data_IF_524623026285
#
_entry.id   IF_524623026285
#
_cell.length_a   1.000
_cell.length_b   1.000
_cell.length_c   1.000
_cell.angle_alpha   90.00
_cell.angle_beta   90.00
_cell.angle_gamma   90.00
#
_symmetry.space_group_name_H-M   'P 1'
#
loop_
_entity.id
_entity.type
_entity.pdbx_description
1 polymer ?
#
# COMPACT_ATOMS: atom_id res chain seq x y z
N UNK A 1 20.16 -17.95 12.72
CA UNK A 1 18.66 -17.72 11.76
C UNK A 1 18.86 -15.51 11.65
N UNK A 2 18.44 -14.86 10.83
CA UNK A 2 18.25 -13.74 10.59
C UNK A 2 16.66 -13.83 10.93
N UNK A 3 16.35 -12.45 11.24
CA UNK A 3 14.68 -11.85 11.59
C UNK A 3 15.09 -10.71 11.02
N UNK A 4 14.06 -10.61 10.26
CA UNK A 4 13.74 -9.02 9.65
C UNK A 4 12.07 -8.33 10.19
N UNK A 5 12.41 -7.50 10.54
CA UNK A 5 11.33 -6.72 10.90
C UNK A 5 11.35 -5.79 10.70
N UNK A 6 10.58 -4.81 10.39
CA UNK A 6 10.14 -3.15 10.51
C UNK A 6 9.49 -2.64 11.92
N UNK A 7 8.54 -3.79 12.42
CA UNK A 7 8.18 -3.61 13.67
C UNK A 7 8.30 -4.98 14.70
N UNK A 8 9.98 -5.17 15.12
CA UNK A 8 9.80 -6.57 16.04
C UNK A 8 9.07 -6.65 17.25
N UNK A 9 8.64 -7.86 17.18
CA UNK A 9 7.93 -8.15 18.49
C UNK A 9 8.90 -8.30 19.65
N UNK A 10 8.81 -9.03 20.78
CA UNK A 10 8.95 -9.78 22.14
C UNK A 10 9.69 -10.63 21.72
N UNK A 11 9.48 -11.56 20.87
CA UNK A 11 10.32 -12.56 20.34
C UNK A 11 11.54 -12.37 19.64
N UNK A 12 11.29 -11.68 18.65
CA UNK A 12 12.44 -11.18 18.25
C UNK A 12 14.03 -10.35 18.80
N UNK A 13 12.91 -9.59 19.74
CA UNK A 13 13.73 -8.56 20.54
C UNK A 13 14.50 -9.83 21.50
N UNK A 14 14.02 -10.47 22.53
CA UNK A 14 14.42 -11.14 23.65
C UNK A 14 15.44 -12.41 22.82
N UNK A 15 15.38 -12.78 22.00
CA UNK A 15 15.83 -14.36 21.15
C UNK A 15 17.06 -14.03 20.30
N UNK A 16 17.01 -12.26 20.14
CA UNK A 16 18.16 -11.91 19.50
C UNK A 16 19.57 -11.69 20.10
N UNK A 17 20.80 -12.72 19.77
CA UNK A 17 22.34 -11.62 20.37
C UNK A 17 22.81 -10.54 19.56
N UNK A 18 21.98 -9.84 18.82
CA UNK A 18 21.92 -8.93 18.50
C UNK A 18 21.12 -8.09 17.50
N UNK A 19 21.06 -6.80 17.86
CA UNK A 19 19.93 -6.22 16.52
C UNK A 19 20.87 -5.09 16.36
N UNK A 20 20.64 -4.62 14.68
CA UNK A 20 20.74 -4.09 13.72
C UNK A 20 19.94 -3.27 13.69
N UNK A 21 19.80 -1.67 13.46
CA UNK A 21 18.49 -0.94 12.55
C UNK A 21 19.32 -0.39 10.85
N UNK A 22 18.57 -0.39 10.37
CA UNK A 22 18.89 0.02 9.05
C UNK A 22 18.19 0.99 8.68
N UNK A 23 18.00 1.88 8.92
CA UNK A 23 17.13 3.27 8.92
C UNK A 23 17.46 3.71 7.42
N UNK A 24 18.37 4.32 7.05
CA UNK A 24 19.07 4.69 5.72
C UNK A 24 18.31 4.16 4.51
N UNK A 25 17.76 5.10 3.69
CA UNK A 25 16.92 4.62 2.49
C UNK A 25 17.77 5.14 1.34
N UNK A 26 18.69 4.68 0.56
CA UNK A 26 19.62 5.33 -0.53
C UNK A 26 18.84 5.87 -1.44
N UNK A 27 17.45 6.06 -1.62
CA UNK A 27 16.72 6.76 -2.33
C UNK A 27 16.59 8.03 -1.65
N UNK A 28 16.94 8.33 -0.46
CA UNK A 28 16.96 9.79 0.39
C UNK A 28 15.36 10.04 0.60
N UNK A 29 14.55 9.12 0.52
CA UNK A 29 13.46 9.70 0.61
C UNK A 29 12.61 9.38 2.62
N UNK A 30 12.15 10.27 2.77
CA UNK A 30 12.14 10.58 4.05
C UNK A 30 10.36 9.68 5.00
N UNK A 31 10.60 9.57 5.97
CA UNK A 31 9.38 9.04 6.40
C UNK A 31 8.40 9.96 6.02
N UNK A 32 7.03 9.76 6.18
CA UNK A 32 5.75 10.91 6.17
C UNK A 32 5.81 12.49 7.52
N UNK A 33 5.69 13.04 7.29
CA UNK A 33 4.92 13.93 7.97
C UNK A 33 3.75 13.39 8.58
N UNK A 34 3.49 13.66 10.14
CA UNK A 34 2.48 13.29 11.35
C UNK A 34 1.80 14.57 11.91
N UNK A 35 0.72 14.40 11.46
CA UNK A 35 -0.24 15.57 11.85
C UNK A 35 -1.53 14.97 12.63
N UNK A 36 -1.49 15.28 14.04
CA UNK A 36 -2.78 15.10 14.78
C UNK A 36 -3.85 16.24 14.70
N UNK A 37 -4.94 15.95 14.07
CA UNK A 37 -6.38 16.98 14.20
C UNK A 37 -7.32 16.60 14.76
N UNK A 38 -8.27 17.53 15.76
CA UNK A 38 -9.30 17.32 16.25
C UNK A 38 -10.43 16.31 15.27
N UNK A 39 -11.71 15.16 16.17
CA UNK A 39 -12.14 14.54 15.46
C UNK A 39 -13.66 15.66 14.86
N UNK A 40 -13.93 17.01 15.58
CA UNK A 40 -14.29 17.75 15.09
C UNK A 40 -14.50 18.02 13.57
N UNK A 41 -15.09 18.27 12.68
CA UNK A 41 -15.26 19.09 11.61
C UNK A 41 -14.08 18.08 10.67
N UNK A 42 -13.64 16.95 11.05
CA UNK A 42 -12.66 15.83 10.65
C UNK A 42 -13.13 15.02 9.31
N UNK A 43 -14.62 15.32 8.93
CA UNK A 43 -14.86 15.00 7.45
C UNK A 43 -14.52 16.15 5.92
N UNK A 44 -14.90 17.49 6.74
CA UNK A 44 -14.98 18.78 5.39
C UNK A 44 -13.35 18.70 5.77
N UNK A 45 -12.68 18.76 6.68
CA UNK A 45 -10.88 18.70 6.74
C UNK A 45 -10.34 17.64 5.70
N UNK A 46 -10.70 16.20 5.78
CA UNK A 46 -10.16 15.10 5.49
C UNK A 46 -10.42 15.45 3.49
N UNK A 47 -11.63 16.10 3.30
CA UNK A 47 -12.73 16.22 1.94
C UNK A 47 -11.53 17.86 0.93
N UNK A 48 -10.84 18.51 2.02
CA UNK A 48 -9.96 19.74 1.87
C UNK A 48 -8.92 19.28 1.32
N UNK A 49 -8.10 18.31 2.66
CA UNK A 49 -6.88 17.46 2.01
C UNK A 49 -6.88 16.62 0.63
N UNK A 50 -8.29 16.17 0.38
CA UNK A 50 -8.14 15.19 -0.56
C UNK A 50 -8.67 16.09 -2.09
N UNK A 51 -8.95 16.88 -1.63
CA UNK A 51 -9.33 17.67 -2.75
C UNK A 51 -7.74 18.27 -3.19
N UNK A 52 -6.62 19.02 -2.22
CA UNK A 52 -5.62 19.37 -2.51
C UNK A 52 -4.96 18.31 -2.89
N UNK A 53 -4.80 17.16 -2.71
CA UNK A 53 -4.25 15.70 -2.93
C UNK A 53 -4.10 15.29 -4.23
N UNK A 54 -5.69 15.61 -5.37
CA UNK A 54 -6.03 14.97 -6.05
C UNK A 54 -5.49 15.99 -7.27
N UNK A 55 -5.62 17.72 -7.03
CA UNK A 55 -5.40 18.26 -7.70
C UNK A 55 -3.59 18.28 -8.12
N UNK A 56 -3.18 17.62 -7.23
CA UNK A 56 -1.50 17.43 -7.68
C UNK A 56 -1.82 16.19 -8.13
N UNK A 57 -2.51 15.65 -8.66
CA UNK A 57 -2.19 14.51 -9.08
C UNK A 57 -2.09 13.42 -8.94
N UNK A 58 -2.11 13.34 -7.23
CA UNK A 58 -1.49 12.27 -6.28
C UNK A 58 -3.08 11.53 -5.64
N UNK A 59 -2.82 10.28 -4.66
CA UNK A 59 -4.23 9.63 -4.21
C UNK A 59 -3.68 9.75 -2.97
N UNK A 60 -5.18 8.97 -2.18
CA UNK A 60 -5.46 9.45 -0.66
C UNK A 60 -5.75 7.90 -0.09
N UNK A 61 -5.05 7.43 0.74
CA UNK A 61 -5.51 6.02 1.37
C UNK A 61 -6.31 6.91 2.83
N UNK A 62 -7.69 6.07 3.11
CA UNK A 62 -7.99 6.75 4.35
C UNK A 62 -8.52 5.18 5.31
N UNK A 63 -7.71 5.35 6.04
CA UNK A 63 -8.41 4.10 7.26
C UNK A 63 -9.34 4.29 8.11
N UNK A 64 -10.68 3.14 8.49
CA UNK A 64 -11.17 3.22 9.05
C UNK A 64 -11.57 2.21 10.28
N UNK A 65 -12.26 2.22 11.24
CA UNK A 65 -11.99 0.86 12.09
C UNK A 65 -13.23 -0.61 12.12
N UNK A 66 -14.50 0.42 10.94
CA UNK A 66 -15.32 -0.79 10.60
C UNK A 66 -15.55 -0.51 9.34
N UNK A 67 -16.11 -1.72 9.09
CA UNK A 67 -16.48 -2.09 7.75
C UNK A 67 -17.60 -1.12 7.20
N UNK A 68 -18.44 -0.78 7.90
CA UNK A 68 -19.57 -0.24 7.91
C UNK A 68 -19.47 1.69 7.80
N UNK A 69 -18.27 2.58 8.90
CA UNK A 69 -17.52 2.77 8.73
C UNK A 69 -16.91 3.39 7.40
N UNK A 70 -16.53 2.71 6.65
CA UNK A 70 -15.60 2.61 5.40
C UNK A 70 -16.59 2.60 4.26
N UNK A 71 -17.74 2.14 4.22
CA UNK A 71 -18.80 1.88 3.14
C UNK A 71 -19.76 3.27 3.26
N UNK A 72 -19.95 3.82 4.16
CA UNK A 72 -20.93 5.21 4.64
C UNK A 72 -19.85 6.46 4.39
N UNK A 73 -18.66 6.31 4.76
CA UNK A 73 -17.94 7.15 4.20
C UNK A 73 -17.47 7.32 2.90
N UNK A 74 -17.18 6.42 1.97
CA UNK A 74 -17.26 5.96 0.48
C UNK A 74 -18.37 6.67 -0.26
N UNK A 75 -19.49 6.15 0.43
CA UNK A 75 -20.80 6.92 -0.11
C UNK A 75 -21.10 8.48 -0.19
N UNK A 76 -20.41 8.54 1.00
CA UNK A 76 -20.89 10.21 1.23
C UNK A 76 -19.35 11.01 0.57
N UNK A 77 -18.28 10.44 0.29
CA UNK A 77 -17.23 11.26 -0.57
C UNK A 77 -17.73 10.87 -1.90
N UNK A 78 -18.56 9.97 -2.05
CA UNK A 78 -18.96 9.83 -3.87
C UNK A 78 -19.86 10.71 -3.87
N UNK A 79 -20.70 11.13 -2.96
CA UNK A 79 -21.76 12.06 -3.27
C UNK A 79 -21.38 13.58 -2.99
N UNK A 80 -20.22 13.73 -2.16
CA UNK A 80 -19.41 15.08 -2.52
C UNK A 80 -18.62 15.26 -3.74
N UNK A 81 -18.82 14.56 -4.97
CA UNK A 81 -18.25 14.36 -6.11
C UNK A 81 -16.62 14.03 -6.42
N UNK A 82 -16.23 12.82 -5.45
CA UNK A 82 -14.92 12.10 -5.11
C UNK A 82 -15.16 10.98 -5.78
N UNK A 83 -13.80 10.86 -6.47
CA UNK A 83 -13.88 9.44 -6.88
C UNK A 83 -13.22 8.69 -6.20
N UNK A 84 -13.92 7.77 -5.33
CA UNK A 84 -13.94 7.03 -4.31
C UNK A 84 -14.19 5.47 -4.03
N UNK A 85 -13.29 4.72 -4.14
CA UNK A 85 -13.82 2.99 -3.92
C UNK A 85 -13.13 2.45 -2.57
N UNK A 86 -13.89 1.61 -1.69
CA UNK A 86 -13.97 1.03 -0.44
C UNK A 86 -13.06 -0.83 -0.52
N UNK A 87 -11.98 -1.15 0.42
CA UNK A 87 -11.66 -2.39 0.16
C UNK A 87 -11.63 -2.90 1.71
N UNK A 88 -12.30 -3.90 1.91
CA UNK A 88 -12.36 -4.96 3.19
C UNK A 88 -11.46 -6.60 3.11
N UNK A 89 -11.04 -7.04 3.80
CA UNK A 89 -10.99 -8.26 3.86
C UNK A 89 -11.91 -9.91 2.98
N UNK A 90 -12.42 -9.23 2.59
CA UNK A 90 -13.47 -10.27 1.82
C UNK A 90 -13.46 -9.98 0.55
N UNK A 91 -12.39 -8.84 0.43
CA UNK A 91 -12.54 -8.56 -1.53
C UNK A 91 -11.16 -9.79 -1.74
N UNK A 92 -11.25 -10.65 -2.94
CA UNK A 92 -10.80 -11.89 -3.54
C UNK A 92 -9.50 -10.64 -4.51
N UNK A 93 -8.54 -11.60 -4.26
CA UNK A 93 -6.76 -11.41 -4.31
C UNK A 93 -7.08 -10.59 -5.97
N UNK A 94 -8.15 -11.41 -6.82
CA UNK A 94 -7.76 -10.40 -8.16
C UNK A 94 -8.46 -9.19 -7.96
N UNK A 95 -9.50 -9.49 -7.20
CA UNK A 95 -10.72 -7.83 -7.33
C UNK A 95 -9.39 -6.58 -6.48
N UNK A 96 -8.81 -7.14 -5.71
CA UNK A 96 -7.59 -6.50 -4.68
C UNK A 96 -6.97 -5.65 -5.78
N UNK A 97 -6.14 -6.63 -6.92
CA UNK A 97 -5.26 -6.03 -7.17
C UNK A 97 -5.64 -5.28 -8.48
N UNK A 98 -7.34 -5.37 -8.97
CA UNK A 98 -7.62 -4.33 -9.92
C UNK A 98 -7.94 -2.92 -9.39
N UNK A 99 -8.54 -3.23 -8.02
CA UNK A 99 -8.79 -1.92 -6.98
C UNK A 99 -7.10 -0.98 -6.63
N UNK A 100 -5.86 -2.03 -6.79
CA UNK A 100 -5.04 -1.32 -6.44
C UNK A 100 -4.68 -0.86 -7.99
N UNK A 101 -3.93 -1.24 -8.92
CA UNK A 101 -4.51 -1.19 -10.25
C UNK A 101 -5.18 0.53 -11.02
N UNK A 102 -6.40 0.50 -10.85
CA UNK A 102 -6.48 1.62 -10.69
C UNK A 102 -6.67 2.60 -9.79
N UNK A 103 -6.63 2.14 -8.54
CA UNK A 103 -6.25 3.60 -8.16
C UNK A 103 -4.40 3.88 -8.57
N UNK A 104 -3.77 3.53 -9.02
CA UNK A 104 -2.31 3.79 -9.33
C UNK A 104 -2.95 4.74 -10.64
N UNK A 105 -3.69 4.43 -11.57
CA UNK A 105 -3.64 4.52 -13.26
C UNK A 105 -4.69 5.85 -12.47
N UNK A 106 -5.71 6.50 -11.44
CA UNK A 106 -6.25 7.55 -11.44
C UNK A 106 -7.47 7.69 -11.55
N UNK A 107 -8.22 5.90 -11.86
CA UNK A 107 -9.91 5.63 -12.46
C UNK A 107 -10.61 6.03 -11.13
N UNK A 108 -9.64 6.14 -9.41
CA UNK A 108 -9.98 7.10 -8.76
C UNK A 108 -9.11 7.52 -7.92
N UNK A 109 -9.85 8.19 -6.83
CA UNK A 109 -8.51 9.09 -6.64
C UNK A 109 -8.30 8.58 -4.56
N UNK A 110 -9.54 8.10 -4.24
CA UNK A 110 -9.53 7.79 -2.75
C UNK A 110 -9.41 6.57 -2.71
N UNK A 111 -8.87 5.77 -2.11
CA UNK A 111 -9.02 4.09 -1.43
C UNK A 111 -9.34 4.17 0.40
N UNK A 112 -10.44 3.84 0.82
CA UNK A 112 -11.00 3.65 1.65
C UNK A 112 -10.68 2.27 2.38
N UNK A 113 -10.37 1.72 3.50
CA UNK A 113 -10.54 0.79 4.29
C UNK A 113 -10.10 0.73 5.36
N UNK A 114 -10.36 -0.58 5.70
CA UNK A 114 -9.90 -0.86 7.66
C UNK A 114 -8.54 -1.03 7.74
N UNK A 115 -8.16 -2.30 7.31
CA UNK A 115 -6.97 -2.50 7.56
C UNK A 115 -6.05 -2.29 6.01
N UNK A 116 -5.63 -1.89 5.32
CA UNK A 116 -5.06 -1.09 3.93
C UNK A 116 -3.29 -1.81 4.76
N UNK A 117 -2.76 -2.29 5.51
CA UNK A 117 -1.84 -2.90 6.14
C UNK A 117 -1.51 -4.12 5.47
N UNK A 118 -2.10 -5.06 4.88
CA UNK A 118 -2.02 -6.48 4.08
C UNK A 118 -0.59 -6.22 3.16
N UNK A 119 0.60 -7.05 3.40
CA UNK A 119 1.53 -7.08 2.81
C UNK A 119 1.14 -6.80 1.29
N UNK A 120 2.28 -6.26 0.45
CA UNK A 120 2.39 -5.93 -0.95
C UNK A 120 1.47 -4.46 -1.24
N UNK A 121 0.84 -3.80 -0.42
CA UNK A 121 1.05 -2.19 -1.21
C UNK A 121 1.96 -1.51 -1.31
N UNK A 122 2.72 -1.54 -2.47
CA UNK A 122 3.86 -0.66 -2.63
C UNK A 122 2.71 0.77 -4.25
N UNK A 123 2.69 1.80 -3.19
CA UNK A 123 1.81 2.80 -4.02
C UNK A 123 2.46 3.92 -3.93
N UNK A 124 3.29 4.43 -4.50
CA UNK A 124 3.93 5.76 -4.81
C UNK A 124 3.48 6.91 -5.63
N UNK A 125 2.24 6.16 -5.65
CA UNK A 125 1.55 7.62 -6.25
C UNK A 125 0.64 8.08 -4.94
N UNK A 126 0.30 7.38 -4.18
CA UNK A 126 -0.12 8.00 -2.79
C UNK A 126 0.45 8.95 -1.60
N UNK A 127 0.51 10.12 -1.73
CA UNK A 127 0.62 11.03 -0.93
C UNK A 127 -0.04 11.41 0.54
N UNK A 128 -1.26 11.36 0.38
CA UNK A 128 -2.03 11.37 1.58
C UNK A 128 -2.41 10.05 2.41
N UNK A 129 -2.43 9.64 3.31
CA UNK A 129 -3.06 8.89 4.67
C UNK A 129 -4.04 9.79 5.76
N UNK A 130 -5.10 9.51 6.00
CA UNK A 130 -6.02 9.87 6.83
C UNK A 130 -6.43 8.37 7.38
N UNK A 131 -5.74 8.80 8.55
CA UNK A 131 -6.40 7.78 9.83
C UNK A 131 -7.62 7.97 10.87
N UNK A 132 -8.67 7.78 10.48
CA UNK A 132 -10.08 8.12 11.32
C UNK A 132 -10.16 7.89 12.80
N UNK A 133 -10.69 7.90 13.79
CA UNK A 133 -10.40 7.54 15.44
C UNK A 133 -8.99 7.12 15.61
N UNK A 134 -8.04 7.74 15.35
CA UNK A 134 -6.89 6.96 15.84
C UNK A 134 -6.88 7.03 17.20
N UNK A 135 -7.39 8.09 18.16
CA UNK A 135 -7.23 7.56 19.54
C UNK A 135 -8.02 6.53 19.92
N UNK A 136 -9.09 5.57 19.19
CA UNK A 136 -9.49 4.26 20.10
C UNK A 136 -8.69 2.88 19.54
N UNK A 137 -8.20 2.73 20.76
CA UNK A 137 -6.99 2.29 20.78
C UNK A 137 -7.67 0.18 20.77
N UNK A 138 -6.81 0.12 19.95
CA UNK A 138 -7.04 -1.81 19.70
C UNK A 138 -6.10 -2.02 18.35
N UNK A 139 -6.02 -2.95 18.25
CA UNK A 139 -5.58 -4.06 17.55
C UNK A 139 -5.37 -3.44 15.50
N UNK A 140 -5.86 -2.30 15.38
CA UNK A 140 -5.93 -1.62 14.35
C UNK A 140 -5.15 -0.21 14.94
N UNK A 141 -5.15 0.43 15.93
CA UNK A 141 -4.56 1.13 16.16
C UNK A 141 -3.32 1.22 17.50
N UNK A 142 -2.78 -0.06 17.31
CA UNK A 142 -1.86 -0.47 18.14
C UNK A 142 -0.32 0.45 17.64
N UNK A 143 1.24 0.62 18.25
CA UNK A 143 1.72 1.17 17.16
C UNK A 143 2.30 0.80 16.52
N UNK A 144 2.34 -0.89 16.25
CA UNK A 144 2.92 -1.62 14.97
C UNK A 144 2.01 -1.20 14.12
N UNK A 145 0.51 -0.83 14.15
CA UNK A 145 -0.26 -0.89 13.05
C UNK A 145 -0.13 0.58 12.54
N UNK A 146 0.22 1.56 13.13
CA UNK A 146 0.21 3.00 13.15
C UNK A 146 1.65 3.14 12.40
N UNK A 147 2.38 2.58 12.65
CA UNK A 147 3.98 2.53 12.07
C UNK A 147 4.06 1.80 10.79
N UNK A 148 2.70 0.69 10.53
CA UNK A 148 3.01 0.60 9.17
C UNK A 148 2.08 1.30 8.57
N UNK A 149 1.09 1.43 9.13
CA UNK A 149 -0.03 2.73 8.04
C UNK A 149 1.10 3.16 7.57
N UNK A 150 1.62 4.60 8.79
CA UNK A 150 2.41 5.61 8.07
C UNK A 150 3.82 5.29 7.31
N UNK A 151 4.27 4.20 6.87
CA UNK A 151 5.09 4.32 6.54
C UNK A 151 4.38 3.78 4.86
N UNK A 152 3.49 3.85 4.92
CA UNK A 152 3.08 3.49 3.19
C UNK A 152 3.13 5.15 2.74
N UNK A 153 2.88 5.98 3.17
CA UNK A 153 2.85 7.12 2.70
C UNK A 153 5.13 7.85 2.39
N UNK A 154 5.88 6.72 3.37
CA UNK A 154 7.24 6.97 2.78
C UNK A 154 7.84 6.76 1.60
N UNK A 155 6.59 6.31 0.60
CA UNK A 155 7.43 6.05 -1.18
C UNK A 155 7.42 7.31 -1.08
N UNK A 156 6.34 8.29 -1.52
CA UNK A 156 6.32 9.85 -1.84
C UNK A 156 7.05 10.77 -1.24
N UNK A 157 7.60 11.46 -2.30
CA UNK A 157 8.84 12.41 -1.27
C UNK A 157 7.66 13.53 -0.39
N UNK A 158 6.69 14.04 -0.64
CA UNK A 158 5.68 14.96 -0.39
C UNK A 158 4.45 14.24 1.10
N UNK A 159 5.34 12.74 1.15
CA UNK A 159 4.45 11.89 1.95
C UNK A 159 4.00 12.56 3.26
N UNK A 160 2.51 12.68 3.35
CA UNK A 160 1.59 13.70 4.94
C UNK A 160 0.80 12.15 5.10
N UNK A 161 0.67 12.31 6.93
CA UNK A 161 -0.37 11.25 7.61
C UNK A 161 -1.11 12.09 8.42
N UNK A 162 -2.20 12.70 8.52
CA UNK A 162 -3.20 13.19 9.19
C UNK A 162 -4.07 12.43 10.20
N UNK A 163 -3.89 12.00 11.88
CA UNK A 163 -4.25 11.47 12.52
C UNK A 163 -5.44 12.46 12.77
N UNK A 164 -6.84 11.57 12.69
CA UNK A 164 -7.55 12.52 13.76
C UNK A 164 -8.15 12.15 14.61
N UNK A 165 -7.90 12.60 15.81
CA UNK A 165 -7.81 12.27 17.35
C UNK A 165 -8.15 13.63 18.21
N UNK A 166 -9.42 12.93 19.26
CA UNK A 166 -9.09 14.10 20.15
C UNK A 166 -8.01 14.16 20.91
N UNK A 167 -7.39 12.80 21.72
CA UNK A 167 -6.43 12.67 22.69
C UNK A 167 -5.22 11.87 21.97
N UNK A 168 -3.88 12.30 21.96
CA UNK A 168 -2.89 11.86 21.55
C UNK A 168 -2.56 10.32 22.82
N UNK A 169 -3.14 9.37 22.19
CA UNK A 169 -2.78 7.74 23.05
C UNK A 169 -1.43 7.46 23.04
N UNK A 170 -0.95 6.51 23.63
CA UNK A 170 0.35 6.19 23.99
C UNK A 170 0.89 5.42 22.88
N UNK A 171 -0.22 4.87 21.80
CA UNK A 171 0.27 4.02 20.90
C UNK A 171 0.56 4.71 20.05
N UNK A 172 0.09 6.12 19.49
CA UNK A 172 -0.43 7.28 19.02
C UNK A 172 1.07 7.49 18.99
N UNK A 173 1.58 8.13 20.34
CA UNK A 173 2.95 9.03 20.81
C UNK A 173 3.85 8.17 20.32
N UNK A 174 4.04 7.33 20.46
CA UNK A 174 4.88 5.98 20.49
C UNK A 174 5.34 5.64 18.42
N UNK A 175 4.57 5.52 17.98
CA UNK A 175 4.42 5.83 16.78
C UNK A 175 5.05 6.99 15.69
N UNK A 176 4.46 8.23 16.41
CA UNK A 176 4.97 10.15 16.04
C UNK A 176 6.38 9.79 16.05
N UNK A 177 6.38 9.57 17.21
CA UNK A 177 7.86 9.68 17.81
C UNK A 177 8.69 8.95 17.44
N UNK A 178 8.83 7.62 16.69
CA UNK A 178 9.48 6.23 15.92
C UNK A 178 10.16 7.29 14.45
N UNK A 179 8.55 7.63 13.99
CA UNK A 179 8.60 8.30 12.94
C UNK A 179 9.25 9.02 12.63
N UNK A 180 9.54 10.20 13.36
CA UNK A 180 10.22 11.57 14.01
C UNK A 180 11.36 11.21 13.75
N UNK A 181 12.15 10.14 14.52
CA UNK A 181 13.28 9.99 14.85
C UNK A 181 14.17 9.39 13.71
N UNK A 182 13.38 8.47 12.91
CA UNK A 182 13.81 7.89 11.13
C UNK A 182 13.89 9.06 10.56
N UNK A 183 13.01 9.95 10.79
CA UNK A 183 12.66 11.19 9.65
C UNK A 183 14.33 12.03 9.63
N UNK A 184 14.20 12.44 11.11
CA UNK A 184 15.52 12.89 11.86
C UNK A 184 17.43 12.73 10.85
N UNK A 185 17.05 11.01 11.02
CA UNK A 185 18.31 10.46 10.48
C UNK A 185 18.38 10.36 9.58
N UNK A 186 17.35 10.53 8.72
CA UNK A 186 17.75 10.22 7.07
C UNK A 186 18.07 11.56 6.59
N UNK A 187 17.18 12.62 7.03
CA UNK A 187 17.08 14.04 6.77
C UNK A 187 18.84 14.35 7.16
N UNK A 188 19.53 14.72 8.17
CA UNK A 188 20.92 14.44 8.72
C UNK A 188 21.61 13.66 7.60
N UNK A 189 21.42 12.35 7.60
CA UNK A 189 22.27 11.69 6.12
C UNK A 189 21.60 12.40 4.70
N UNK A 190 21.42 12.49 4.72
CA UNK A 190 20.74 13.47 2.84
C UNK A 190 21.34 14.60 2.87
N UNK A 191 21.82 15.40 3.88
CA UNK A 191 22.14 16.75 4.38
C UNK A 191 23.87 16.36 3.80
N UNK A 192 24.39 15.44 4.87
CA UNK A 192 25.46 15.06 4.37
C UNK A 192 26.10 15.05 3.53
N UNK A 193 25.31 14.09 2.40
CA UNK A 193 26.10 13.45 1.31
C UNK A 193 25.05 14.23 0.09
N UNK A 194 24.48 15.22 0.44
CA UNK A 194 23.69 15.42 -1.07
C UNK A 194 23.05 15.21 -1.41
N UNK A 195 21.79 14.45 -1.02
CA UNK A 195 21.13 13.77 -1.31
C UNK A 195 19.82 13.90 -1.43
N UNK A 196 18.93 14.68 -2.82
CA UNK A 196 17.55 15.43 -2.65
C UNK A 196 16.69 14.04 -3.10
N UNK A 197 15.87 13.83 -2.10
CA UNK A 197 14.79 13.01 -1.99
C UNK A 197 13.77 12.92 -3.49
N UNK A 198 13.37 11.62 -4.01
CA UNK A 198 12.73 11.77 -5.03
C UNK A 198 11.53 10.58 -5.47
N UNK A 199 10.16 11.43 -5.49
CA UNK A 199 9.52 9.73 -5.39
C UNK A 199 9.48 8.74 -6.29
N UNK A 200 9.58 7.68 -6.07
CA UNK A 200 9.41 6.60 -7.10
C UNK A 200 8.87 6.31 -7.91
N UNK A 201 8.86 6.16 -9.11
CA UNK A 201 8.10 6.10 -10.48
C UNK A 201 7.92 4.58 -10.58
N UNK A 202 7.09 3.81 -10.39
CA UNK A 202 6.77 2.45 -11.05
C UNK A 202 6.27 2.25 -12.11
N UNK A 203 6.50 1.56 -13.14
CA UNK A 203 5.80 1.36 -14.15
C UNK A 203 4.34 0.46 -13.59
N UNK A 204 3.15 1.21 -13.68
CA UNK A 204 1.72 0.07 -13.78
C UNK A 204 1.25 -1.09 -14.48
N UNK A 205 1.83 -2.41 -14.43
CA UNK A 205 1.54 -3.46 -15.19
C UNK A 205 0.01 -3.83 -15.21
N UNK A 206 -0.33 -4.26 -16.74
CA UNK A 206 -1.07 -4.57 -16.45
C UNK A 206 -1.60 -6.09 -16.71
N UNK A 207 -1.78 -6.54 -15.24
CA UNK A 207 -2.36 -7.93 -15.07
C UNK A 207 -3.38 -8.44 -15.86
N UNK A 208 -4.21 -7.78 -16.19
CA UNK A 208 -5.24 -8.01 -17.39
C UNK A 208 -4.87 -8.81 -18.37
N UNK A 209 -4.02 -8.59 -19.29
CA UNK A 209 -3.45 -8.80 -20.45
C UNK A 209 -2.76 -10.58 -19.93
N UNK A 210 -2.82 -10.58 -18.62
CA UNK A 210 -2.28 -12.14 -18.14
C UNK A 210 -3.67 -12.82 -17.72
N UNK A 211 -4.48 -12.18 -17.42
CA UNK A 211 -4.95 -13.26 -16.58
C UNK A 211 -6.40 -13.06 -17.08
N UNK A 212 -6.72 -12.03 -18.27
CA UNK A 212 -7.88 -12.67 -18.87
C UNK A 212 -7.96 -13.95 -19.17
N UNK A 213 -9.51 -14.63 -18.99
CA UNK A 213 -9.26 -15.94 -19.40
C UNK A 213 -9.06 -16.07 -20.34
N UNK A 214 -7.89 -17.15 -20.74
CA UNK A 214 -6.93 -17.53 -21.56
C UNK A 214 -7.78 -17.44 -22.96
N UNK A 215 -7.79 -16.44 -23.74
CA UNK A 215 -8.49 -15.73 -24.72
C UNK A 215 -9.80 -16.89 -24.97
N UNK A 216 -10.42 -16.63 -25.37
CA UNK A 216 -11.48 -17.46 -25.69
C UNK A 216 -11.82 -16.15 -27.31
N UNK A 217 -10.41 -16.47 -28.05
CA UNK A 217 -10.71 -16.52 -29.25
C UNK A 217 -12.22 -16.22 -29.58
N UNK A 218 -12.92 -14.74 -30.50
CA UNK A 218 -13.95 -14.37 -30.73
C UNK A 218 -14.66 -15.47 -31.27
N UNK A 219 -13.66 -16.79 -31.76
CA UNK A 219 -13.96 -17.82 -32.98
C UNK A 219 -14.00 -18.81 -32.01
N UNK A 220 -13.94 -19.16 -30.40
CA UNK A 220 -14.02 -20.35 -29.91
C UNK A 220 -13.22 -21.68 -30.25
N UNK A 221 -11.98 -21.27 -30.81
CA UNK A 221 -10.66 -22.40 -31.04
C UNK A 221 -10.05 -22.12 -29.67
N UNK A 222 -9.88 -23.89 -29.70
CA UNK A 222 -8.98 -24.52 -28.68
C UNK A 222 -7.15 -24.19 -28.58
N UNK A 223 -6.87 -23.41 -28.22
CA UNK A 223 -5.44 -23.31 -28.65
C UNK A 223 -4.66 -24.75 -28.86
N UNK A 224 -4.16 -24.59 -30.13
CA UNK A 224 -2.96 -25.90 -30.16
C UNK A 224 -2.32 -26.49 -28.94
N UNK A 225 -1.48 -27.68 -29.05
CA UNK A 225 -0.32 -27.85 -28.52
C UNK A 225 0.84 -27.18 -28.18
N UNK A 226 1.28 -26.51 -29.47
CA UNK A 226 2.24 -25.87 -29.98
C UNK A 226 1.96 -24.44 -29.29
N UNK A 227 0.77 -23.62 -29.39
CA UNK A 227 0.56 -22.65 -29.03
C UNK A 227 0.22 -22.40 -27.41
N UNK A 228 0.16 -23.14 -27.00
CA UNK A 228 0.00 -23.58 -25.21
C UNK A 228 1.55 -23.78 -24.57
N UNK A 229 2.20 -24.37 -25.31
CA UNK A 229 3.52 -24.34 -25.03
C UNK A 229 4.24 -23.54 -24.99
N UNK A 230 4.05 -22.65 -26.42
CA UNK A 230 4.73 -21.50 -26.32
C UNK A 230 4.37 -20.31 -25.29
N UNK A 231 3.22 -20.53 -24.98
CA UNK A 231 2.83 -19.14 -24.03
C UNK A 231 3.46 -19.74 -22.79
N UNK A 232 3.22 -21.21 -22.03
CA UNK A 232 3.94 -21.75 -20.82
C UNK A 232 5.01 -21.53 -20.86
N UNK A 233 6.01 -21.07 -21.94
CA UNK A 233 7.71 -21.00 -21.74
C UNK A 233 7.85 -19.08 -21.68
N UNK A 234 6.48 -18.91 -22.36
CA UNK A 234 5.90 -17.35 -21.99
C UNK A 234 6.08 -16.58 -20.92
N UNK A 235 5.52 -17.75 -20.06
CA UNK A 235 4.91 -17.08 -19.16
C UNK A 235 6.10 -17.61 -17.62
N UNK A 236 6.63 -18.86 -18.26
CA UNK A 236 7.89 -19.17 -17.05
C UNK A 236 8.69 -18.09 -16.81
N UNK A 237 9.15 -17.77 -18.09
CA UNK A 237 10.23 -16.48 -18.29
C UNK A 237 10.04 -15.27 -17.40
N UNK A 238 8.90 -14.86 -17.67
CA UNK A 238 7.67 -13.75 -17.01
C UNK A 238 8.07 -13.86 -15.63
N UNK A 239 7.48 -14.86 -15.10
CA UNK A 239 7.46 -15.44 -13.76
C UNK A 239 8.51 -15.37 -12.95
N UNK A 240 9.97 -15.46 -13.42
CA UNK A 240 11.28 -16.05 -13.06
C UNK A 240 11.76 -14.50 -12.79
N UNK A 241 11.51 -13.58 -13.94
CA UNK A 241 11.86 -12.20 -13.90
C UNK A 241 10.80 -11.48 -12.96
N UNK A 242 9.85 -11.75 -12.35
CA UNK A 242 9.18 -10.93 -11.57
C UNK A 242 9.82 -11.45 -10.19
N UNK A 243 9.87 -12.92 -9.84
CA UNK A 243 10.36 -13.39 -8.99
C UNK A 243 11.81 -12.89 -8.38
N UNK A 244 12.88 -12.75 -9.10
CA UNK A 244 13.91 -12.00 -9.28
C UNK A 244 13.95 -10.12 -8.60
N UNK A 245 12.93 -9.73 -9.14
CA UNK A 245 12.54 -8.76 -8.96
C UNK A 245 11.71 -8.53 -7.87
N UNK A 246 11.87 -9.18 -7.13
CA UNK A 246 11.03 -9.43 -5.22
C UNK A 246 9.43 -9.22 -5.59
N UNK A 247 8.65 -9.25 -6.78
CA UNK A 247 7.25 -9.31 -7.08
C UNK A 247 6.75 -10.82 -7.08
N UNK A 248 6.74 -11.17 -5.73
CA UNK A 248 6.58 -12.81 -5.16
C UNK A 248 4.34 -12.75 -5.25
N UNK A 249 3.80 -11.81 -5.42
CA UNK A 249 2.38 -11.61 -5.37
C UNK A 249 2.09 -12.17 -6.89
N UNK A 250 2.60 -11.70 -8.19
CA UNK A 250 2.80 -11.20 -9.37
C UNK A 250 3.55 -13.22 -9.77
N UNK A 251 4.13 -13.27 -9.40
CA UNK A 251 5.26 -14.21 -9.30
C UNK A 251 3.93 -15.59 -9.40
N UNK A 252 3.24 -15.78 -8.14
CA UNK A 252 2.21 -16.63 -7.78
C UNK A 252 1.05 -16.81 -8.97
N UNK A 253 0.64 -15.41 -9.37
CA UNK A 253 -0.31 -15.44 -10.33
C UNK A 253 -0.09 -15.79 -12.01
N UNK A 254 1.62 -15.95 -12.30
CA UNK A 254 1.66 -16.38 -13.55
C UNK A 254 1.87 -17.85 -13.27
N UNK A 255 2.37 -18.33 -11.92
CA UNK A 255 2.63 -19.69 -11.68
C UNK A 255 0.82 -20.30 -11.24
N UNK A 256 -0.05 -19.75 -11.21
CA UNK A 256 -1.29 -20.35 -11.11
C UNK A 256 -2.14 -20.56 -12.45
N UNK A 257 -1.32 -19.30 -13.61
CA UNK A 257 -1.76 -19.32 -14.86
C UNK A 257 -1.00 -21.21 -15.52
N UNK A 258 -0.07 -20.71 -15.05
CA UNK A 258 1.05 -21.82 -15.85
C UNK A 258 0.15 -23.45 -15.35
N UNK A 259 0.26 -24.02 -14.24
CA UNK A 259 -0.83 -24.66 -13.69
C UNK A 259 -1.84 -25.07 -14.83
N UNK A 260 -2.88 -23.88 -14.76
CA UNK A 260 -4.03 -24.33 -15.51
C UNK A 260 -3.71 -24.49 -16.76
N UNK A 261 -2.85 -23.93 -17.39
CA UNK A 261 -2.90 -24.31 -18.96
C UNK A 261 -1.91 -25.74 -19.26
N UNK A 262 -1.24 -26.33 -18.49
CA UNK A 262 -0.68 -27.86 -18.41
C UNK A 262 -1.97 -28.23 -17.96
N UNK A 263 -3.08 -28.27 -17.56
CA UNK A 263 -4.39 -29.10 -17.07
C UNK A 263 -4.10 -29.49 -15.72
N UNK A 264 -3.07 -29.17 -14.92
CA UNK A 264 -2.40 -29.63 -13.32
C UNK A 264 -3.62 -29.65 -12.61
N UNK A 265 -4.38 -29.97 -11.61
CA UNK A 265 -5.01 -29.94 -10.37
C UNK A 265 -4.39 -28.95 -9.18
#
# INVERSE_FOLDING_TARGET
VVLVSATPGDYERNGADQIVEQVIRPTGLLDPEVFVRPIEGQIDDLIGEINATTDKGERTLVTTLTKRMAEDLTAYLGNAGIKTRYMHHDVGAMERMEIIRDLRRGEFDVLVGINLLREGLDLPEVSLIAILDADKEGFLRSETSLIQTIGRAARNAEGTVIMYADTVTPSMRAAIDETERRRAIQTAYNEAHGIVPKTIKKSIRDLLEITGPAAKDERGMRMTERERKAEIDRLEKEMRKAAQMLEYEYAAVLRDQIIRLRGEK
#
